data_IF_561498648232
#
_entry.id   IF_561498648232
#
_cell.length_a   1.000
_cell.length_b   1.000
_cell.length_c   1.000
_cell.angle_alpha   90.00
_cell.angle_beta   90.00
_cell.angle_gamma   90.00
#
_symmetry.space_group_name_H-M   'P 1'
#
loop_
_entity.id
_entity.type
_entity.pdbx_description
1 polymer ?
#
# COMPACT_ATOMS: atom_id res chain seq x y z
N UNK A 1 13.09 -0.88 -59.46
CA UNK A 1 13.02 -0.75 -57.56
C UNK A 1 11.68 0.00 -57.18
N UNK A 2 11.11 0.73 -58.14
CA UNK A 2 9.80 0.99 -57.27
C UNK A 2 8.49 0.08 -57.56
N UNK A 3 8.79 -0.72 -58.18
CA UNK A 3 7.53 -1.73 -58.21
C UNK A 3 7.83 -3.19 -57.21
N UNK A 4 9.04 -3.20 -56.57
CA UNK A 4 9.45 -3.99 -55.29
C UNK A 4 9.11 -2.72 -54.13
N UNK A 5 9.05 -1.69 -54.02
CA UNK A 5 8.71 -0.69 -53.16
C UNK A 5 7.48 -0.42 -53.14
N UNK A 6 6.87 -0.84 -53.99
CA UNK A 6 4.85 -0.29 -53.81
C UNK A 6 4.03 -1.45 -53.14
N UNK A 7 4.93 -2.89 -53.56
CA UNK A 7 4.59 -4.35 -53.32
C UNK A 7 4.47 -4.12 -51.78
N UNK A 8 5.62 -4.02 -51.20
CA UNK A 8 6.26 -3.69 -49.78
C UNK A 8 4.91 -2.79 -48.91
N UNK A 9 4.91 -1.49 -49.49
CA UNK A 9 3.84 -0.72 -49.16
C UNK A 9 2.71 -1.45 -48.82
N UNK A 10 2.46 -1.78 -49.68
CA UNK A 10 0.84 -2.22 -49.81
C UNK A 10 0.83 -3.74 -48.90
N UNK A 11 2.02 -4.52 -48.56
CA UNK A 11 1.57 -5.56 -48.10
C UNK A 11 2.26 -4.98 -46.30
N UNK A 12 2.63 -4.27 -46.05
CA UNK A 12 2.49 -3.48 -44.90
C UNK A 12 1.55 -3.05 -44.09
N UNK A 13 0.86 -2.34 -45.23
CA UNK A 13 -0.77 -1.95 -44.74
C UNK A 13 -1.60 -2.52 -44.93
N UNK A 14 -1.41 -4.06 -45.58
CA UNK A 14 -2.51 -4.87 -44.89
C UNK A 14 -1.98 -5.58 -43.57
N UNK A 15 -1.00 -5.77 -43.34
CA UNK A 15 -0.27 -5.97 -42.28
C UNK A 15 -1.28 -5.44 -41.02
N UNK A 16 -0.09 -4.06 -40.88
CA UNK A 16 -1.43 -2.79 -40.48
C UNK A 16 -2.76 -2.97 -39.88
N UNK A 17 -3.73 -3.19 -40.96
CA UNK A 17 -4.94 -2.85 -40.70
C UNK A 17 -5.64 -4.47 -40.19
N UNK A 18 -4.98 -5.78 -40.78
CA UNK A 18 -4.89 -6.83 -39.99
C UNK A 18 -5.07 -6.91 -38.69
N UNK A 19 -3.63 -6.35 -38.14
CA UNK A 19 -3.27 -5.67 -36.54
C UNK A 19 -4.37 -4.90 -35.94
N UNK A 20 -4.88 -3.42 -36.48
CA UNK A 20 -5.54 -3.38 -35.92
C UNK A 20 -6.88 -3.64 -35.73
N UNK A 21 -7.09 -4.59 -36.76
CA UNK A 21 -8.84 -5.15 -36.61
C UNK A 21 -8.56 -6.40 -35.48
N UNK A 22 -7.54 -7.01 -35.46
CA UNK A 22 -7.35 -7.72 -34.37
C UNK A 22 -7.10 -6.81 -32.83
N UNK A 23 -6.75 -5.98 -32.96
CA UNK A 23 -6.80 -5.11 -31.67
C UNK A 23 -7.93 -4.58 -31.28
N UNK A 24 -8.76 -4.18 -32.39
CA UNK A 24 -10.41 -3.97 -32.01
C UNK A 24 -10.75 -5.26 -31.47
N UNK A 25 -10.52 -6.37 -32.01
CA UNK A 25 -11.36 -7.89 -31.88
C UNK A 25 -11.06 -8.16 -30.06
N UNK A 26 -9.59 -8.08 -29.85
CA UNK A 26 -9.49 -8.19 -28.71
C UNK A 26 -9.66 -7.40 -27.20
N UNK A 27 -9.92 -6.07 -28.18
CA UNK A 27 -10.43 -4.90 -26.77
C UNK A 27 -11.74 -5.10 -26.47
N UNK A 28 -12.41 -5.80 -27.76
CA UNK A 28 -13.94 -5.93 -27.88
C UNK A 28 -14.47 -7.20 -26.86
N UNK A 29 -13.69 -8.09 -26.83
CA UNK A 29 -13.18 -9.60 -26.47
C UNK A 29 -13.24 -9.01 -24.49
N UNK A 30 -11.89 -8.03 -24.64
CA UNK A 30 -11.87 -7.64 -23.03
C UNK A 30 -12.53 -7.09 -22.55
N UNK A 31 -13.71 -6.04 -23.32
CA UNK A 31 -14.82 -5.05 -22.94
C UNK A 31 -15.68 -6.53 -22.37
N UNK A 32 -16.36 -6.83 -23.22
CA UNK A 32 -17.23 -8.11 -23.12
C UNK A 32 -16.91 -9.16 -21.60
N UNK A 33 -15.31 -9.34 -21.42
CA UNK A 33 -14.92 -10.18 -19.97
C UNK A 33 -14.82 -9.29 -19.09
N UNK A 34 -14.84 -7.99 -19.33
CA UNK A 34 -15.00 -6.73 -17.83
C UNK A 34 -16.95 -6.99 -18.14
N UNK A 35 -17.25 -6.37 -18.12
CA UNK A 35 -18.87 -7.12 -18.63
C UNK A 35 -19.20 -7.82 -17.67
N UNK A 36 -18.93 -9.18 -18.03
CA UNK A 36 -19.24 -10.36 -17.44
C UNK A 36 -18.83 -10.77 -15.75
N UNK A 37 -17.35 -10.06 -14.92
CA UNK A 37 -16.90 -10.41 -14.16
C UNK A 37 -18.06 -8.57 -13.24
N UNK A 38 -18.02 -7.84 -13.83
CA UNK A 38 -18.75 -6.69 -13.06
C UNK A 38 -20.26 -7.51 -12.98
N UNK A 39 -20.87 -7.70 -13.81
CA UNK A 39 -22.48 -8.60 -13.51
C UNK A 39 -22.19 -9.94 -12.71
N UNK A 40 -21.28 -10.61 -12.82
CA UNK A 40 -20.84 -11.91 -11.58
C UNK A 40 -21.54 -11.23 -10.21
N UNK A 41 -20.94 -10.14 -10.19
CA UNK A 41 -20.51 -9.48 -8.35
C UNK A 41 -21.97 -8.66 -8.55
N UNK A 42 -22.39 -8.36 -9.28
CA UNK A 42 -23.89 -7.85 -9.26
C UNK A 42 -24.95 -7.82 -8.31
N UNK A 43 -24.99 -8.92 -7.50
CA UNK A 43 -25.60 -8.75 -5.88
C UNK A 43 -25.18 -7.99 -5.73
N UNK A 44 -23.89 -8.04 -4.68
CA UNK A 44 -23.44 -7.25 -3.73
C UNK A 44 -23.41 -5.74 -3.80
N UNK A 45 -23.96 -5.07 -2.89
CA UNK A 45 -24.24 -3.65 -2.68
C UNK A 45 -22.69 -2.76 -3.10
N UNK A 46 -22.96 -1.34 -3.15
CA UNK A 46 -22.16 -0.89 -4.08
C UNK A 46 -22.26 0.40 -4.93
N UNK A 47 -21.55 1.15 -4.91
CA UNK A 47 -21.59 2.68 -5.22
C UNK A 47 -22.02 2.36 -7.11
N UNK A 48 -22.70 3.32 -7.97
CA UNK A 48 -22.55 3.32 -8.95
C UNK A 48 -21.44 3.12 -9.54
N UNK A 49 -21.17 2.87 -10.41
CA UNK A 49 -20.18 2.63 -11.48
C UNK A 49 -19.73 4.35 -12.17
N UNK A 50 -18.73 4.67 -12.13
CA UNK A 50 -18.10 6.55 -13.13
C UNK A 50 -18.21 5.80 -14.65
N UNK A 51 -17.84 4.65 -14.68
CA UNK A 51 -17.26 4.03 -16.18
C UNK A 51 -17.70 2.59 -16.32
N UNK A 52 -17.94 1.79 -17.23
CA UNK A 52 -18.14 0.51 -17.38
C UNK A 52 -16.71 0.14 -17.72
N UNK A 53 -15.38 0.22 -18.06
CA UNK A 53 -14.45 0.20 -18.11
C UNK A 53 -13.65 0.11 -17.16
N UNK A 54 -13.55 1.77 -16.10
CA UNK A 54 -12.33 2.10 -15.48
C UNK A 54 -13.28 2.00 -14.18
N UNK A 55 -14.84 1.69 -13.76
CA UNK A 55 -15.09 0.89 -12.87
C UNK A 55 -15.13 2.83 -11.70
N UNK A 56 -14.37 2.58 -10.84
CA UNK A 56 -14.79 3.21 -9.68
C UNK A 56 -13.11 4.38 -9.85
N UNK A 57 -12.14 4.13 -10.89
CA UNK A 57 -10.85 4.61 -10.97
C UNK A 57 -10.78 6.06 -10.86
N UNK A 58 -12.05 6.49 -11.80
CA UNK A 58 -11.65 8.16 -12.27
C UNK A 58 -12.05 8.92 -10.89
N UNK A 59 -12.82 8.27 -10.00
CA UNK A 59 -13.19 9.07 -8.41
C UNK A 59 -11.99 9.19 -7.53
N UNK A 60 -11.55 7.35 -7.68
CA UNK A 60 -9.88 7.65 -6.63
C UNK A 60 -9.30 8.47 -7.24
N UNK A 61 -8.99 8.68 -9.11
CA UNK A 61 -8.24 9.94 -9.47
C UNK A 61 -8.57 11.19 -8.69
N UNK A 62 -9.60 12.01 -9.15
CA UNK A 62 -10.17 12.87 -8.50
C UNK A 62 -10.30 13.40 -7.37
N UNK A 63 -10.17 12.27 -6.06
CA UNK A 63 -10.20 12.63 -4.79
C UNK A 63 -8.48 12.95 -4.69
N UNK A 64 -7.07 11.78 -5.03
CA UNK A 64 -6.12 12.14 -5.36
C UNK A 64 -5.47 13.20 -5.93
N UNK A 65 -5.98 13.92 -6.50
CA UNK A 65 -5.34 14.98 -7.45
C UNK A 65 -5.69 16.16 -6.78
N UNK A 66 -7.31 16.28 -5.86
CA UNK A 66 -7.31 17.07 -5.06
C UNK A 66 -6.95 17.45 -3.56
N UNK A 67 -5.96 16.21 -3.89
CA UNK A 67 -4.85 16.27 -2.10
C UNK A 67 -5.97 15.54 -1.30
N UNK A 68 -7.20 14.87 -1.75
CA UNK A 68 -8.17 14.06 -0.55
C UNK A 68 -7.83 12.66 -0.15
N UNK A 69 -8.20 11.76 0.90
CA UNK A 69 -8.14 10.95 1.64
C UNK A 69 -9.12 9.73 0.82
N UNK A 70 -8.87 8.97 0.15
CA UNK A 70 -9.26 7.82 -0.48
C UNK A 70 -10.17 6.94 0.43
N UNK A 71 -10.00 6.80 1.62
CA UNK A 71 -10.29 5.91 3.00
C UNK A 71 -11.15 6.47 3.65
N UNK A 72 -11.68 8.24 3.30
CA UNK A 72 -12.80 8.54 3.71
C UNK A 72 -14.03 8.67 2.86
N UNK A 73 -13.64 8.22 1.69
CA UNK A 73 -14.70 7.70 0.94
C UNK A 73 -15.02 6.41 0.88
N UNK A 74 -14.09 5.11 1.35
CA UNK A 74 -14.41 4.28 1.72
C UNK A 74 -15.43 3.93 3.54
N UNK A 75 -15.49 5.16 4.06
CA UNK A 75 -16.17 4.89 5.50
C UNK A 75 -17.63 5.32 5.14
N UNK A 76 -17.74 6.60 3.87
CA UNK A 76 -18.88 7.37 3.36
C UNK A 76 -19.52 5.57 2.51
N UNK A 77 -18.96 4.95 2.10
CA UNK A 77 -19.79 3.69 1.21
C UNK A 77 -19.86 2.70 2.24
N UNK A 78 -18.95 2.62 3.01
CA UNK A 78 -19.43 1.52 4.22
C UNK A 78 -20.93 1.80 5.21
N UNK A 79 -20.42 3.32 5.10
CA UNK A 79 -22.27 3.75 6.06
C UNK A 79 -23.32 3.97 5.08
N UNK A 80 -22.70 4.09 4.04
CA UNK A 80 -24.40 3.90 2.75
C UNK A 80 -24.98 2.75 2.05
N UNK A 81 -23.60 1.52 2.17
CA UNK A 81 -24.46 0.17 1.58
C UNK A 81 -24.25 -0.85 2.82
N UNK A 82 -23.57 -0.68 4.14
CA UNK A 82 -23.23 -1.55 4.74
C UNK A 82 -22.29 -2.36 5.09
N UNK A 83 -21.72 -2.84 6.04
CA UNK A 83 -20.83 -3.71 5.65
C UNK A 83 -20.31 -4.65 5.13
N UNK A 84 -20.83 -4.68 4.16
CA UNK A 84 -20.26 -5.94 2.53
C UNK A 84 -20.74 -4.98 1.50
N UNK A 85 -19.70 -4.35 0.78
CA UNK A 85 -19.52 -2.93 -0.21
C UNK A 85 -18.66 -3.96 -1.37
N UNK A 86 -18.56 -3.30 -2.70
CA UNK A 86 -17.94 -3.67 -3.54
C UNK A 86 -17.44 -2.64 -4.21
N UNK A 87 -16.25 -2.61 -4.80
CA UNK A 87 -16.12 -2.00 -6.24
C UNK A 87 -15.14 -2.06 -7.38
N UNK A 88 -15.44 -1.50 -8.15
CA UNK A 88 -15.12 -2.20 -9.86
C UNK A 88 -13.97 -1.43 -10.14
N UNK A 89 -12.70 -1.80 -10.42
CA UNK A 89 -11.49 -1.32 -11.51
C UNK A 89 -10.82 -2.02 -12.81
N UNK A 90 -11.72 -1.63 -13.71
CA UNK A 90 -11.38 -2.99 -15.08
C UNK A 90 -12.08 -4.01 -14.60
N UNK A 91 -11.07 -5.02 -14.73
CA UNK A 91 -11.83 -6.58 -14.76
C UNK A 91 -11.52 -6.58 -12.82
N UNK A 92 -11.02 -6.12 -12.34
CA UNK A 92 -10.76 -6.68 -11.04
C UNK A 92 -12.30 -5.87 -9.80
N UNK A 93 -12.15 -6.83 -9.22
CA UNK A 93 -13.55 -5.93 -8.24
C UNK A 93 -13.04 -6.67 -6.73
N UNK A 94 -13.22 -5.61 -5.81
CA UNK A 94 -12.90 -5.37 -5.11
C UNK A 94 -14.38 -5.41 -3.71
N UNK A 95 -14.35 -6.64 -3.24
CA UNK A 95 -15.41 -6.44 -1.85
C UNK A 95 -14.50 -5.99 -0.84
N UNK A 96 -15.33 -5.20 0.14
CA UNK A 96 -14.76 -4.61 1.49
C UNK A 96 -16.04 -5.09 2.37
N UNK A 97 -15.28 -5.70 3.20
CA UNK A 97 -16.29 -6.56 4.87
C UNK A 97 -15.26 -5.98 5.82
N UNK A 98 -16.48 -5.25 6.36
CA UNK A 98 -16.01 -4.63 7.78
C UNK A 98 -17.50 -5.20 8.63
N UNK A 99 -17.66 -6.73 8.63
CA UNK A 99 -18.87 -7.54 9.57
C UNK A 99 -17.81 -8.23 10.11
N UNK A 100 -17.78 -8.10 11.54
CA UNK A 100 -16.84 -9.22 12.57
C UNK A 100 -16.46 -10.31 11.92
N UNK A 101 -17.92 -11.23 12.34
CA UNK A 101 -17.45 -12.65 12.14
C UNK A 101 -17.24 -13.04 10.70
N UNK A 102 -17.35 -12.46 9.03
CA UNK A 102 -16.85 -12.63 8.20
C UNK A 102 -15.55 -12.35 7.95
N UNK A 103 -15.54 -11.46 8.53
CA UNK A 103 -13.66 -10.98 8.69
C UNK A 103 -13.30 -11.80 9.77
N UNK A 104 -13.18 -12.31 10.54
CA UNK A 104 -13.03 -13.83 11.31
C UNK A 104 -12.34 -14.76 10.25
N UNK A 105 -13.48 -15.02 9.97
CA UNK A 105 -13.63 -16.50 8.80
C UNK A 105 -12.03 -16.46 7.62
N UNK A 106 -12.41 -15.11 7.09
CA UNK A 106 -11.43 -14.69 6.31
C UNK A 106 -10.37 -14.59 6.24
N UNK A 107 -10.12 -13.52 8.02
CA UNK A 107 -8.27 -13.24 7.96
C UNK A 107 -8.12 -14.62 9.17
N UNK A 108 -9.26 -15.87 9.34
CA UNK A 108 -7.97 -17.13 10.07
C UNK A 108 -8.20 -18.01 9.67
N UNK A 109 -8.49 -18.17 8.25
CA UNK A 109 -8.86 -19.62 7.03
C UNK A 109 -7.69 -19.29 6.10
N UNK A 110 -6.69 -20.64 6.14
CA UNK A 110 -5.79 -20.44 4.98
C UNK A 110 -6.00 -20.50 3.32
N UNK A 111 -7.35 -20.56 3.39
CA UNK A 111 -8.20 -20.49 2.20
C UNK A 111 -8.02 -19.62 1.71
N UNK A 112 -7.83 -18.33 2.43
CA UNK A 112 -8.30 -16.41 1.63
C UNK A 112 -6.18 -16.15 1.90
N UNK A 113 -5.52 -16.63 0.68
CA UNK A 113 -4.73 -16.02 0.29
C UNK A 113 -4.29 -14.38 0.41
N UNK A 114 -3.14 -13.37 0.37
CA UNK A 114 -2.99 -12.47 0.31
C UNK A 114 -3.22 -11.97 -1.40
N UNK A 115 -3.91 -11.49 -1.75
CA UNK A 115 -3.90 -10.55 -3.35
C UNK A 115 -2.64 -10.72 -3.84
N UNK A 116 -2.83 -11.50 -5.11
CA UNK A 116 -1.72 -11.85 -5.39
C UNK A 116 -0.79 -10.54 -6.21
N UNK A 117 -1.49 -9.40 -6.73
CA UNK A 117 -1.27 -8.60 -7.39
C UNK A 117 -1.14 -7.57 -6.47
N UNK A 118 -1.35 -7.30 -5.13
CA UNK A 118 -1.04 -6.08 -4.68
C UNK A 118 0.28 -6.47 -3.72
N UNK A 119 -0.02 -7.97 -3.42
CA UNK A 119 1.43 -8.44 -2.55
C UNK A 119 2.62 -8.78 -3.65
N UNK A 120 2.21 -8.87 -5.03
CA UNK A 120 3.75 -9.20 -5.72
C UNK A 120 4.50 -7.51 -6.38
N UNK A 121 3.57 -6.23 -5.80
CA UNK A 121 4.02 -4.87 -6.50
C UNK A 121 4.55 -4.92 -5.04
N UNK A 122 4.63 -5.00 -3.62
CA UNK A 122 4.89 -5.21 -2.35
C UNK A 122 5.87 -5.90 -2.16
N UNK A 123 5.98 -6.75 -2.97
CA UNK A 123 7.12 -8.09 -2.61
C UNK A 123 8.25 -7.12 -3.59
N UNK A 124 8.08 -6.88 -4.92
CA UNK A 124 8.96 -5.99 -5.87
C UNK A 124 8.34 -4.73 -6.82
N UNK A 125 9.41 -3.70 -6.09
CA UNK A 125 8.76 -2.08 -6.17
C UNK A 125 9.36 -2.17 -7.68
N UNK A 126 8.52 -1.67 -9.46
CA UNK A 126 9.51 -1.73 -10.05
C UNK A 126 9.78 -2.43 -10.81
N UNK A 127 10.03 -4.17 -10.20
CA UNK A 127 10.84 -5.01 -10.79
C UNK A 127 12.19 -5.31 -10.11
N UNK A 128 12.31 -4.66 -8.92
CA UNK A 128 13.22 -4.50 -8.05
C UNK A 128 12.72 -5.12 -6.90
N UNK A 129 13.53 -6.01 -6.08
CA UNK A 129 13.22 -6.57 -4.93
C UNK A 129 13.15 -5.48 -3.66
N UNK A 130 12.23 -5.25 -2.96
CA UNK A 130 11.75 -4.33 -1.89
C UNK A 130 11.69 -5.23 -0.70
N UNK A 131 10.47 -5.81 -0.47
CA UNK A 131 10.36 -6.78 0.92
C UNK A 131 10.93 -8.29 0.46
N UNK A 132 10.35 -8.70 -0.74
CA UNK A 132 10.83 -9.91 -1.15
C UNK A 132 9.95 -10.92 -0.72
N UNK A 133 10.17 -11.91 -0.59
CA UNK A 133 9.25 -13.31 -0.01
C UNK A 133 9.40 -13.57 1.66
N UNK A 134 9.19 -12.49 2.23
CA UNK A 134 9.48 -12.25 3.39
C UNK A 134 7.87 -12.49 3.99
N UNK A 135 8.02 -12.29 5.47
CA UNK A 135 6.95 -12.68 6.48
C UNK A 135 5.35 -11.80 6.17
N UNK A 136 5.59 -10.58 5.85
CA UNK A 136 4.83 -9.54 5.02
C UNK A 136 3.94 -9.97 3.57
N UNK A 137 4.82 -10.89 3.00
CA UNK A 137 4.54 -10.70 1.98
C UNK A 137 4.24 -12.12 1.26
N UNK A 138 4.96 -13.43 2.00
CA UNK A 138 4.57 -14.74 1.69
C UNK A 138 2.93 -15.01 1.51
N UNK A 139 2.75 -15.45 0.55
CA UNK A 139 1.27 -15.93 0.34
C UNK A 139 0.89 -17.42 0.49
N UNK A 140 2.33 -18.27 0.40
CA UNK A 140 2.12 -19.57 0.77
C UNK A 140 1.60 -19.97 2.29
N UNK A 141 0.65 -20.52 2.43
CA UNK A 141 0.72 -20.93 4.29
C UNK A 141 2.18 -21.60 4.88
N UNK A 142 2.53 -22.54 4.02
CA UNK A 142 3.35 -23.16 4.39
C UNK A 142 4.86 -22.07 4.61
N UNK A 143 4.94 -21.59 3.62
CA UNK A 143 6.73 -20.82 4.09
C UNK A 143 6.13 -19.48 4.61
N UNK A 144 4.79 -18.91 4.78
CA UNK A 144 4.76 -18.14 5.84
C UNK A 144 5.07 -18.57 7.28
N UNK A 145 4.26 -20.13 7.37
CA UNK A 145 4.48 -20.45 8.77
C UNK A 145 5.50 -20.79 9.65
N UNK A 146 6.73 -21.18 8.33
CA UNK A 146 8.12 -21.88 8.54
C UNK A 146 8.79 -20.24 9.16
N UNK A 147 8.43 -19.07 8.48
CA UNK A 147 9.08 -17.42 8.83
C UNK A 147 8.25 -17.20 10.23
N UNK A 148 7.27 -17.74 9.89
CA UNK A 148 6.61 -17.17 11.35
C UNK A 148 7.24 -17.71 12.86
N UNK A 149 7.38 -18.84 12.52
CA UNK A 149 7.70 -19.97 13.93
C UNK A 149 9.24 -19.14 14.53
N UNK A 150 9.87 -19.22 13.16
CA UNK A 150 11.49 -18.14 13.51
C UNK A 150 11.32 -17.20 14.53
N UNK A 151 10.73 -16.01 13.59
CA UNK A 151 10.15 -14.72 14.52
C UNK A 151 9.58 -14.98 15.35
N UNK A 152 8.54 -15.81 16.03
CA UNK A 152 7.74 -15.63 16.49
C UNK A 152 8.76 -15.29 18.33
N UNK A 153 9.44 -15.81 18.38
CA UNK A 153 10.43 -15.91 19.97
C UNK A 153 10.91 -14.58 19.95
N UNK A 154 11.55 -13.48 19.14
CA UNK A 154 11.87 -12.51 19.04
C UNK A 154 10.58 -11.32 18.85
N UNK A 155 9.61 -11.48 18.90
CA UNK A 155 8.19 -10.79 20.03
C UNK A 155 7.80 -11.22 20.75
N UNK A 156 8.11 -12.89 21.61
CA UNK A 156 7.59 -12.91 23.10
C UNK A 156 7.79 -11.89 24.24
N UNK A 157 6.63 -11.78 25.19
CA UNK A 157 6.58 -10.46 26.15
C UNK A 157 8.08 -10.89 26.70
N UNK A 158 8.84 -11.76 27.01
CA UNK A 158 10.02 -11.75 27.60
C UNK A 158 11.05 -11.39 27.11
N UNK A 159 11.33 -11.37 25.60
CA UNK A 159 12.08 -10.19 25.15
C UNK A 159 11.92 -9.19 24.79
N UNK A 160 10.47 -8.68 24.56
CA UNK A 160 10.04 -6.93 24.76
C UNK A 160 10.13 -6.72 26.28
N UNK A 161 9.90 -7.22 27.34
CA UNK A 161 10.84 -6.61 28.56
C UNK A 161 12.10 -6.52 28.18
N UNK A 162 12.88 -7.08 28.05
CA UNK A 162 14.03 -7.16 27.70
C UNK A 162 14.98 -5.76 27.05
N UNK A 163 13.85 -5.23 25.89
CA UNK A 163 14.02 -4.04 25.18
C UNK A 163 13.31 -2.71 26.09
N UNK A 164 12.98 -2.78 27.03
CA UNK A 164 12.11 -1.80 27.74
C UNK A 164 13.15 -0.56 28.24
N UNK A 165 14.72 -0.78 28.66
CA UNK A 165 15.48 -0.09 28.69
C UNK A 165 16.10 0.99 27.44
N UNK A 166 16.22 0.14 26.48
CA UNK A 166 16.14 0.46 24.66
C UNK A 166 15.38 1.80 24.72
N UNK A 167 13.54 1.36 24.77
CA UNK A 167 12.91 2.03 24.92
C UNK A 167 12.54 3.58 25.64
N UNK A 168 12.80 3.12 26.79
CA UNK A 168 12.95 4.19 28.04
C UNK A 168 14.21 5.33 27.25
N UNK A 169 15.48 5.35 26.93
CA UNK A 169 16.82 5.84 26.84
C UNK A 169 16.11 6.67 25.18
N UNK A 170 15.66 6.26 24.41
CA UNK A 170 14.86 6.86 23.36
C UNK A 170 13.72 7.90 23.16
N UNK A 171 13.19 7.24 24.18
CA UNK A 171 11.90 7.97 24.95
C UNK A 171 12.20 9.22 25.50
N UNK A 172 13.76 9.37 26.37
CA UNK A 172 14.06 10.31 27.09
C UNK A 172 14.66 11.13 26.05
N UNK A 173 15.45 10.78 25.25
CA UNK A 173 15.79 11.70 24.03
C UNK A 173 15.12 12.13 23.21
N UNK A 174 13.87 11.35 22.93
CA UNK A 174 12.65 12.38 22.31
C UNK A 174 11.72 13.79 23.34
N UNK A 175 12.01 13.66 24.58
CA UNK A 175 11.82 14.19 25.38
C UNK A 175 12.06 15.42 25.71
N UNK A 176 14.03 15.22 25.61
CA UNK A 176 14.83 16.45 25.61
C UNK A 176 14.39 17.34 24.14
N UNK A 177 14.34 16.53 23.33
CA UNK A 177 14.00 16.91 21.73
C UNK A 177 12.62 17.81 21.82
N UNK A 178 11.53 17.60 22.64
CA UNK A 178 10.32 17.94 23.00
C UNK A 178 10.41 19.40 23.84
N UNK A 179 11.16 19.22 24.85
CA UNK A 179 11.29 20.06 25.72
C UNK A 179 12.34 21.42 25.28
N UNK A 180 13.28 21.22 24.24
CA UNK A 180 13.88 22.45 23.32
C UNK A 180 13.26 22.95 22.80
N UNK A 181 11.88 22.07 21.99
CA UNK A 181 10.98 22.95 21.13
C UNK A 181 9.76 23.31 21.75
N UNK A 182 9.73 23.47 23.24
CA UNK A 182 8.66 23.76 23.96
C UNK A 182 9.27 25.22 24.21
N UNK A 183 10.54 24.78 24.86
CA UNK A 183 11.02 26.05 25.47
C UNK A 183 11.44 26.86 24.55
N UNK A 184 11.56 26.93 22.97
CA UNK A 184 12.19 28.04 21.71
C UNK A 184 10.43 27.76 21.21
N UNK A 185 9.60 27.13 22.01
CA UNK A 185 8.32 27.44 21.40
C UNK A 185 7.83 27.93 19.95
N UNK A 186 8.93 26.67 19.29
CA UNK A 186 8.64 26.34 17.54
C UNK A 186 8.11 25.13 17.35
N UNK A 187 7.69 25.07 16.23
CA UNK A 187 6.64 23.53 15.75
C UNK A 187 7.56 22.42 15.68
N UNK A 188 7.03 21.21 15.96
CA UNK A 188 7.42 20.10 15.68
C UNK A 188 6.85 19.47 15.12
N UNK A 189 7.63 18.62 14.19
CA UNK A 189 7.08 17.72 13.43
C UNK A 189 7.35 16.36 14.21
N UNK A 190 6.16 15.99 14.44
CA UNK A 190 6.14 14.94 15.65
C UNK A 190 5.93 13.62 14.64
N UNK A 191 5.61 13.46 13.45
CA UNK A 191 5.72 12.87 12.64
C UNK A 191 7.30 12.08 12.61
N UNK A 192 8.00 13.05 12.08
CA UNK A 192 9.81 12.97 11.61
C UNK A 192 10.12 12.36 13.02
N UNK A 193 9.46 13.15 14.41
CA UNK A 193 10.60 12.57 15.44
C UNK A 193 10.14 11.16 15.91
N UNK A 194 8.93 10.83 15.83
CA UNK A 194 8.65 9.34 16.36
C UNK A 194 9.04 8.34 15.16
N UNK A 195 9.02 8.81 13.81
CA UNK A 195 10.03 7.97 12.80
C UNK A 195 10.83 7.85 13.25
N UNK A 196 12.10 8.70 13.63
CA UNK A 196 13.21 8.83 13.98
C UNK A 196 13.41 7.49 14.80
N UNK A 197 12.45 7.73 16.04
CA UNK A 197 12.46 7.29 17.41
C UNK A 197 12.20 5.45 17.10
N UNK A 198 11.01 5.45 16.25
CA UNK A 198 11.00 4.20 16.06
C UNK A 198 12.08 3.58 15.01
N UNK A 199 12.78 3.73 14.65
CA UNK A 199 14.02 3.46 13.28
C UNK A 199 15.07 3.60 14.40
N UNK A 200 14.93 4.17 15.26
CA UNK A 200 16.73 4.05 16.23
C UNK A 200 16.44 2.84 17.40
N UNK A 201 15.06 2.17 17.50
CA UNK A 201 15.05 1.40 18.45
C UNK A 201 15.18 -0.09 17.60
N UNK A 202 14.24 -0.02 16.63
CA UNK A 202 14.27 -1.35 15.41
C UNK A 202 15.87 -1.31 15.10
N UNK A 203 16.91 -0.43 14.92
CA UNK A 203 18.24 -0.84 14.41
C UNK A 203 19.04 -0.93 15.49
N UNK A 204 18.79 0.07 16.74
CA UNK A 204 19.87 -0.49 17.65
C UNK A 204 20.27 -2.08 17.94
N UNK A 205 19.51 -3.38 17.76
CA UNK A 205 19.72 -4.20 17.72
C UNK A 205 20.40 -4.71 16.49
N UNK A 206 21.06 -3.57 15.19
CA UNK A 206 22.13 -4.38 14.30
C UNK A 206 23.19 -3.17 14.25
N UNK A 207 24.33 -3.80 14.11
CA UNK A 207 25.40 -2.51 14.04
C UNK A 207 25.30 -2.56 12.10
N UNK A 208 25.35 -1.44 12.21
CA UNK A 208 24.99 -1.13 10.93
C UNK A 208 26.42 -0.72 10.19
N UNK A 209 27.86 -1.26 9.55
CA UNK A 209 29.46 0.08 9.27
C UNK A 209 28.42 0.06 7.71
N UNK A 210 28.88 0.85 6.98
CA UNK A 210 28.78 1.54 5.67
C UNK A 210 30.03 0.59 5.40
N UNK A 211 30.24 0.06 4.00
CA UNK A 211 31.43 -0.47 2.92
C UNK A 211 32.20 0.34 2.93
N UNK A 212 33.78 0.41 2.94
CA UNK A 212 34.11 1.41 2.30
C UNK A 212 34.15 2.41 1.36
N UNK A 213 34.22 3.82 1.14
CA UNK A 213 33.58 4.80 -0.10
C UNK A 213 32.47 4.99 -0.25
N UNK A 214 31.46 3.90 0.20
CA UNK A 214 29.87 4.32 0.13
C UNK A 214 29.52 5.20 0.85
N UNK A 215 28.72 6.31 -0.24
CA UNK A 215 27.91 7.20 0.64
C UNK A 215 26.36 7.11 0.60
N UNK A 216 25.92 7.30 2.03
CA UNK A 216 24.29 7.02 2.25
C UNK A 216 23.40 8.36 2.18
N UNK A 217 22.47 8.22 1.19
CA UNK A 217 21.13 9.03 1.21
C UNK A 217 19.86 8.45 1.37
N UNK A 218 19.80 9.26 2.09
CA UNK A 218 17.76 8.88 2.73
C UNK A 218 16.78 9.40 1.76
N UNK A 219 17.23 8.05 0.87
CA UNK A 219 15.80 8.39 -0.01
C UNK A 219 14.22 7.98 0.51
N UNK A 220 13.31 8.45 0.67
CA UNK A 220 11.75 8.01 1.37
C UNK A 220 11.50 7.20 0.00
N UNK A 221 11.42 6.23 0.39
CA UNK A 221 10.74 5.09 -0.53
C UNK A 221 9.41 4.25 0.14
N UNK A 222 8.58 4.54 0.04
CA UNK A 222 6.80 4.47 0.46
C UNK A 222 6.15 4.31 1.62
N UNK A 223 6.13 5.38 1.92
CA UNK A 223 5.25 5.73 3.01
C UNK A 223 4.14 6.75 2.96
N UNK A 224 2.82 6.26 3.37
CA UNK A 224 1.57 7.33 3.55
C UNK A 224 1.82 8.02 4.21
N UNK A 225 2.51 9.28 3.84
CA UNK A 225 2.60 10.17 4.96
C UNK A 225 1.47 11.65 4.70
N UNK A 226 1.02 12.46 6.03
CA UNK A 226 0.29 13.63 5.77
C UNK A 226 1.24 14.62 4.87
N UNK A 227 0.65 15.42 3.68
CA UNK A 227 2.07 15.82 2.96
C UNK A 227 2.67 17.13 3.48
N UNK A 228 2.29 17.56 4.79
CA UNK A 228 2.15 18.66 5.46
C UNK A 228 3.27 18.25 6.46
N UNK A 229 3.42 16.78 6.63
CA UNK A 229 3.85 16.39 8.59
C UNK A 229 2.95 16.00 9.39
N UNK A 230 3.05 16.08 10.66
CA UNK A 230 2.52 16.38 11.72
C UNK A 230 3.10 17.41 12.62
N UNK A 231 2.40 18.19 12.19
CA UNK A 231 2.99 19.71 13.35
C UNK A 231 2.21 20.03 14.49
N UNK A 232 3.08 19.96 15.26
CA UNK A 232 2.59 20.21 16.64
C UNK A 232 3.06 21.25 17.48
N UNK A 233 2.09 22.50 18.23
CA UNK A 233 2.94 23.46 19.42
C UNK A 233 2.93 22.38 20.50
N UNK A 234 3.93 22.73 21.05
CA UNK A 234 4.16 22.36 22.75
C UNK A 234 4.59 23.76 23.46
N UNK A 235 3.73 23.21 25.10
CA UNK A 235 4.01 24.08 25.48
C UNK A 235 4.30 22.92 26.74
N UNK A 236 5.34 23.53 27.68
CA UNK A 236 5.38 23.28 29.35
C UNK A 236 3.99 22.54 30.05
N UNK A 237 3.80 21.57 30.23
CA UNK A 237 2.62 21.73 31.27
C UNK A 237 2.45 22.56 32.65
N UNK A 238 1.83 23.11 32.73
CA UNK A 238 1.82 24.08 34.30
C UNK A 238 1.53 22.79 35.31
N UNK A 239 2.21 22.34 36.16
CA UNK A 239 1.47 21.96 36.96
C UNK A 239 1.07 22.49 38.37
N UNK A 240 -0.01 23.12 38.19
CA UNK A 240 -0.08 23.81 39.65
C UNK A 240 -0.25 22.67 41.18
N UNK A 241 0.83 22.89 41.54
CA UNK A 241 0.93 22.41 42.95
C UNK A 241 -0.68 22.58 44.07
#
# INVERSE_FOLDING_TARGET
AENKLLTLLTSALQALTFLFFLLIVAFLAYCLYVKHIHMKYDHIPGPPRDSFLLGHSPTFSRILKNGGNVHVKFLEWAEEYGPVWRINALHYVLVSVSYPEATKVILMSSKYSKDAFSYKRLANLFGQRLLGNGLVTARDHEQWYKQRRIMDPAFSSLYLRGLMGTFNERAEKLMDKLADVADNKTEANMLHLVNCVTLDVIAKRFDFTLVPGQTFDILDAGTLRPKSGVLCTLSHRDYKK
#
